data_IF_961903203621
#
_entry.id   IF_961903203621
#
_cell.length_a   1.000
_cell.length_b   1.000
_cell.length_c   1.000
_cell.angle_alpha   90.00
_cell.angle_beta   90.00
_cell.angle_gamma   90.00
#
_symmetry.space_group_name_H-M   'P 1'
#
loop_
_entity.id
_entity.type
_entity.pdbx_description
1 polymer ?
#
# COMPACT_ATOMS: atom_id res chain seq x y z
N UNK A 1 10.73 -6.57 22.12
CA UNK A 1 11.89 -5.33 21.51
C UNK A 1 12.91 -5.26 22.11
N UNK A 2 12.97 -4.96 23.53
CA UNK A 2 14.78 -4.86 24.02
C UNK A 2 15.82 -6.01 23.29
N UNK A 3 15.29 -6.87 23.77
CA UNK A 3 16.64 -8.19 23.34
C UNK A 3 16.46 -8.23 21.87
N UNK A 4 15.98 -7.45 20.80
CA UNK A 4 16.60 -6.74 19.39
C UNK A 4 17.16 -6.16 19.38
N UNK A 5 17.45 -5.40 20.39
CA UNK A 5 18.41 -3.88 20.64
C UNK A 5 19.71 -4.96 20.99
N UNK A 6 19.33 -5.96 22.08
CA UNK A 6 20.76 -6.09 22.94
C UNK A 6 21.27 -7.55 21.26
N UNK A 7 20.53 -8.00 20.39
CA UNK A 7 21.45 -8.74 19.55
C UNK A 7 21.42 -7.75 18.62
N UNK A 8 21.65 -6.36 18.69
CA UNK A 8 22.66 -5.57 17.77
C UNK A 8 21.55 -4.78 16.40
N UNK A 9 20.36 -4.91 16.67
CA UNK A 9 19.46 -4.42 15.66
C UNK A 9 19.71 -3.00 15.42
N UNK A 10 19.73 -2.25 13.99
CA UNK A 10 19.50 -1.08 14.02
C UNK A 10 18.30 -0.04 13.99
N UNK A 11 17.56 -0.94 13.47
CA UNK A 11 16.07 -0.08 13.33
C UNK A 11 15.30 -1.20 13.72
N UNK A 12 13.44 -0.79 13.89
CA UNK A 12 12.60 -1.54 13.81
C UNK A 12 11.15 -0.60 12.84
N UNK A 13 11.13 -1.61 11.83
CA UNK A 13 10.20 -1.30 10.65
C UNK A 13 8.56 -2.25 11.45
N UNK A 14 7.45 -1.18 11.86
CA UNK A 14 6.71 -1.46 12.50
C UNK A 14 5.45 -1.18 11.30
N UNK A 15 4.99 -2.27 10.48
CA UNK A 15 3.35 -2.66 9.90
C UNK A 15 2.62 -3.81 10.85
N UNK A 16 1.67 -3.67 10.40
CA UNK A 16 0.53 -4.79 10.48
C UNK A 16 -0.23 -5.94 9.45
N UNK A 17 -0.25 -6.76 9.71
CA UNK A 17 -1.00 -7.66 9.08
C UNK A 17 0.14 -8.71 8.33
N UNK A 18 -0.12 -10.04 7.95
CA UNK A 18 0.57 -10.82 7.56
C UNK A 18 0.11 -11.61 5.87
N UNK A 19 -1.45 -10.72 5.65
CA UNK A 19 -1.91 -11.60 4.94
C UNK A 19 -2.96 -10.34 4.18
N UNK A 20 -2.38 -10.56 2.62
CA UNK A 20 -3.63 -10.39 1.87
C UNK A 20 -4.28 -11.09 1.16
N UNK A 21 -5.84 -10.82 0.61
CA UNK A 21 -6.01 -9.90 1.05
C UNK A 21 -6.90 -9.04 2.13
N UNK A 22 -6.73 -8.57 2.74
CA UNK A 22 -7.33 -7.55 3.81
C UNK A 22 -7.43 -6.19 4.03
N UNK A 23 -8.72 -5.80 4.73
CA UNK A 23 -9.24 -4.45 4.58
C UNK A 23 -8.61 -3.70 5.36
N UNK A 24 -7.64 -4.04 5.90
CA UNK A 24 -6.47 -2.99 6.76
C UNK A 24 -5.11 -2.92 6.66
N UNK A 25 -4.97 -3.72 5.28
CA UNK A 25 -3.58 -4.47 5.01
C UNK A 25 -3.24 -5.17 3.55
N UNK A 26 -3.03 -4.18 2.77
CA UNK A 26 -3.07 -2.64 3.01
C UNK A 26 -4.48 -2.01 3.21
N UNK A 27 -5.11 -0.64 4.09
CA UNK A 27 -5.98 -0.37 4.05
C UNK A 27 -6.31 0.55 2.87
N UNK A 28 -7.60 -0.39 1.79
CA UNK A 28 -7.81 0.73 0.50
C UNK A 28 -9.09 0.32 0.23
N UNK A 29 -9.26 0.20 -1.06
CA UNK A 29 -10.42 -0.23 -1.63
C UNK A 29 -10.07 -1.75 -2.30
N UNK A 30 -10.84 -2.62 -2.37
CA UNK A 30 -10.50 -3.53 -2.84
C UNK A 30 -11.25 -3.90 -4.44
N UNK A 31 -10.16 -3.60 -5.24
CA UNK A 31 -10.46 -3.60 -7.11
C UNK A 31 -10.77 -5.10 -7.31
N UNK A 32 -12.10 -5.64 -7.11
CA UNK A 32 -12.79 -6.72 -7.68
C UNK A 32 -12.65 -7.04 -9.36
N UNK A 33 -12.65 -6.08 -10.30
CA UNK A 33 -12.49 -6.07 -11.53
C UNK A 33 -10.74 -6.65 -11.53
N UNK A 34 -9.80 -5.99 -10.97
CA UNK A 34 -8.13 -6.30 -11.11
C UNK A 34 -8.42 -7.81 -10.91
N UNK A 35 -8.86 -8.37 -9.48
CA UNK A 35 -8.87 -9.25 -8.93
C UNK A 35 -9.26 -10.60 -9.92
N UNK A 36 -10.43 -10.30 -10.30
CA UNK A 36 -11.44 -11.35 -11.36
C UNK A 36 -10.08 -11.68 -12.67
N UNK A 37 -9.04 -10.99 -12.68
CA UNK A 37 -8.67 -10.93 -13.92
C UNK A 37 -6.82 -11.86 -13.26
N UNK A 38 -6.72 -11.20 -12.08
CA UNK A 38 -5.28 -11.61 -11.77
C UNK A 38 -5.46 -13.31 -10.63
N UNK A 39 -6.31 -12.88 -9.85
CA UNK A 39 -6.65 -14.23 -8.92
C UNK A 39 -6.57 -15.65 -9.22
N UNK A 40 -7.28 -15.86 -10.53
CA UNK A 40 -7.17 -17.38 -11.26
C UNK A 40 -6.18 -17.90 -11.12
N UNK A 41 -5.23 -17.48 -11.15
CA UNK A 41 -3.43 -17.78 -11.08
C UNK A 41 -2.87 -18.15 -9.45
N UNK A 42 -4.05 -18.15 -8.32
CA UNK A 42 -3.68 -18.16 -7.35
C UNK A 42 -4.71 -19.25 -6.90
N UNK A 43 -5.22 -20.03 -7.61
CA UNK A 43 -6.33 -21.11 -7.37
C UNK A 43 -5.44 -22.15 -7.00
N UNK A 44 -4.65 -22.88 -7.41
CA UNK A 44 -3.82 -24.41 -7.57
C UNK A 44 -2.97 -24.22 -6.48
N UNK A 45 -2.51 -22.71 -5.86
CA UNK A 45 -1.93 -23.07 -4.26
C UNK A 45 -2.34 -23.00 -3.12
N UNK A 46 -3.96 -22.12 -2.95
CA UNK A 46 -4.50 -21.11 -2.77
C UNK A 46 -5.51 -22.55 -1.57
N UNK A 47 -5.60 -22.23 -0.54
CA UNK A 47 -7.17 -22.91 0.12
C UNK A 47 -7.94 -22.63 0.08
N UNK A 48 -8.44 -21.54 -0.14
CA UNK A 48 -9.81 -20.48 -0.07
C UNK A 48 -10.11 -19.99 -1.62
N UNK A 49 -8.96 -19.94 -2.43
CA UNK A 49 -9.04 -18.69 -3.71
C UNK A 49 -9.94 -19.26 -4.60
N UNK A 50 -10.33 -20.03 -4.79
CA UNK A 50 -11.46 -21.05 -5.90
C UNK A 50 -13.08 -20.25 -5.29
N UNK A 51 -13.61 -20.62 -3.98
CA UNK A 51 -14.53 -19.66 -3.33
C UNK A 51 -14.14 -18.44 -3.31
N UNK A 52 -13.16 -17.97 -2.48
CA UNK A 52 -13.15 -16.18 -3.48
C UNK A 52 -13.20 -15.69 -4.42
N UNK A 53 -12.96 -16.70 -5.79
CA UNK A 53 -13.29 -16.35 -6.61
C UNK A 53 -14.53 -16.04 -7.34
N UNK A 54 -14.90 -17.91 -6.73
CA UNK A 54 -16.92 -17.53 -6.99
C UNK A 54 -17.13 -16.71 -6.58
N UNK A 55 -17.42 -16.10 -5.51
CA UNK A 55 -17.71 -15.22 -4.71
C UNK A 55 -18.21 -14.03 -5.26
N UNK A 56 -16.64 -13.89 -5.53
CA UNK A 56 -15.85 -12.05 -5.79
C UNK A 56 -17.16 -11.66 -7.52
N UNK A 57 -17.14 -13.15 -8.15
CA UNK A 57 -18.06 -12.97 -9.39
C UNK A 57 -19.03 -12.95 -9.64
N UNK A 58 -19.91 -13.47 -8.52
CA UNK A 58 -21.51 -13.36 -8.57
C UNK A 58 -21.83 -12.00 -8.23
N UNK A 59 -22.35 -10.99 -9.06
CA UNK A 59 -23.07 -9.65 -8.66
C UNK A 59 -23.18 -9.71 -7.63
N UNK A 60 -24.57 -10.07 -6.98
CA UNK A 60 -25.26 -10.17 -5.92
C UNK A 60 -23.88 -10.31 -4.63
N UNK A 61 -23.00 -11.35 -4.71
CA UNK A 61 -22.46 -11.04 -3.37
C UNK A 61 -20.93 -10.93 -3.27
N UNK A 62 -20.58 -10.36 -4.78
CA UNK A 62 -19.38 -9.31 -5.05
C UNK A 62 -19.74 -8.29 -4.50
N UNK A 63 -20.80 -7.56 -4.55
CA UNK A 63 -21.58 -6.39 -4.58
C UNK A 63 -21.63 -6.18 -2.94
N UNK A 64 -21.99 -7.72 -2.27
CA UNK A 64 -22.06 -7.09 -0.66
C UNK A 64 -20.49 -7.24 -0.02
N UNK A 65 -19.54 -8.13 -0.79
CA UNK A 65 -18.48 -8.35 -0.26
C UNK A 65 -17.68 -7.07 -0.41
N UNK A 66 -17.72 -5.95 -1.21
CA UNK A 66 -17.40 -4.57 -1.02
C UNK A 66 -17.83 -3.49 0.03
N UNK A 67 -19.09 -3.83 -0.01
CA UNK A 67 -20.03 -2.92 1.07
C UNK A 67 -18.96 -3.66 2.37
N UNK A 68 -18.98 -4.49 2.55
CA UNK A 68 -18.62 -5.04 3.74
C UNK A 68 -17.06 -5.05 3.82
N UNK A 69 -16.40 -4.99 2.76
CA UNK A 69 -14.68 -4.43 2.46
C UNK A 69 -14.89 -3.14 3.14
N UNK A 70 -15.62 -2.21 2.57
CA UNK A 70 -15.54 -0.76 3.02
C UNK A 70 -15.76 -0.52 4.37
N UNK A 71 -16.83 -1.15 4.74
CA UNK A 71 -17.21 -1.28 6.60
C UNK A 71 -16.31 -1.45 6.87
N UNK A 72 -15.54 -2.90 6.76
CA UNK A 72 -14.21 -3.54 7.25
C UNK A 72 -13.05 -1.93 7.22
N UNK A 73 -12.53 -1.54 6.18
CA UNK A 73 -11.60 -0.66 6.52
C UNK A 73 -11.44 0.41 7.31
N UNK A 74 -12.74 0.93 7.04
CA UNK A 74 -12.65 1.91 8.13
C UNK A 74 -12.15 3.48 7.43
N UNK A 75 -12.26 4.48 8.00
CA UNK A 75 -11.91 5.59 7.22
C UNK A 75 -10.44 6.35 6.75
N UNK A 76 -10.11 5.40 7.98
CA UNK A 76 -8.11 6.10 8.82
C UNK A 76 -7.68 4.93 7.69
N UNK A 77 -6.75 5.57 6.77
CA UNK A 77 -5.83 5.32 5.80
C UNK A 77 -4.27 5.83 6.53
N UNK A 78 -4.08 7.13 6.26
CA UNK A 78 -2.86 7.33 6.78
C UNK A 78 -2.81 7.61 8.20
N UNK A 79 -1.51 7.20 8.43
CA UNK A 79 -0.80 6.68 9.94
C UNK A 79 -1.97 5.38 10.18
N UNK A 80 -2.90 4.92 9.46
CA UNK A 80 -3.43 3.58 10.43
C UNK A 80 -2.27 2.97 11.35
N UNK A 81 -0.89 2.88 11.68
CA UNK A 81 -0.30 2.03 12.86
C UNK A 81 0.43 3.08 13.23
N UNK A 82 0.08 4.53 13.32
CA UNK A 82 0.57 5.03 14.44
C UNK A 82 0.72 4.87 15.63
N UNK A 83 -0.71 4.63 16.41
CA UNK A 83 -0.48 4.01 17.80
C UNK A 83 0.14 2.65 18.06
N UNK A 84 0.35 2.42 17.24
CA UNK A 84 1.18 0.65 17.50
C UNK A 84 2.59 1.23 17.53
N UNK A 85 3.14 1.94 16.07
CA UNK A 85 4.16 2.29 16.55
C UNK A 85 4.99 2.98 17.31
N UNK A 86 4.18 3.89 17.71
CA UNK A 86 4.24 4.88 19.44
C UNK A 86 4.62 4.23 20.19
N UNK A 87 3.67 3.18 20.44
CA UNK A 87 3.82 2.17 21.62
C UNK A 87 5.14 1.27 21.64
N UNK A 88 5.79 1.30 20.57
CA UNK A 88 7.05 0.68 20.14
C UNK A 88 8.03 1.23 20.34
N UNK A 89 7.86 2.46 19.72
CA UNK A 89 8.86 3.18 20.29
C UNK A 89 9.60 3.83 21.50
N UNK A 90 8.04 3.96 22.32
CA UNK A 90 8.67 3.90 23.99
C UNK A 90 9.29 2.84 24.02
N UNK A 91 9.16 1.65 24.21
CA UNK A 91 9.61 0.49 24.58
C UNK A 91 11.48 0.63 24.19
N UNK A 92 11.97 0.83 22.86
CA UNK A 92 13.11 1.07 22.38
C UNK A 92 13.65 2.23 22.32
N UNK A 93 15.22 2.32 22.54
CA UNK A 93 15.92 3.69 22.31
C UNK A 93 16.39 3.18 20.79
N UNK A 94 16.45 2.01 19.98
CA UNK A 94 17.02 2.80 18.43
C UNK A 94 15.54 3.38 17.46
N UNK A 95 16.12 3.70 16.46
CA UNK A 95 14.79 4.57 15.46
C UNK A 95 13.57 3.10 15.13
N UNK A 96 12.75 3.86 14.89
CA UNK A 96 11.64 3.17 14.66
C UNK A 96 10.63 3.87 13.70
N UNK A 97 10.54 3.23 12.45
CA UNK A 97 9.96 3.35 11.04
C UNK A 97 8.40 3.04 10.89
N UNK A 98 7.93 3.91 10.25
CA UNK A 98 6.18 3.43 10.78
C UNK A 98 5.44 3.35 8.74
N UNK A 99 4.81 2.11 8.62
CA UNK A 99 4.65 1.73 7.53
C UNK A 99 2.68 2.44 8.11
N UNK A 100 2.35 3.22 6.58
CA UNK A 100 0.71 3.88 7.36
C UNK A 100 0.18 4.29 6.25
N UNK A 101 0.50 3.90 4.72
CA UNK A 101 0.01 5.03 3.91
C UNK A 101 0.11 5.90 3.16
N UNK A 102 1.53 6.89 4.03
CA UNK A 102 1.41 8.20 3.90
C UNK A 102 1.52 8.69 2.41
N UNK A 103 0.89 9.88 2.19
CA UNK A 103 0.93 10.92 0.80
C UNK A 103 0.83 12.21 1.27
N UNK A 104 0.53 12.63 2.21
CA UNK A 104 0.68 13.68 2.42
C UNK A 104 1.62 14.45 4.04
N UNK A 105 2.46 15.45 3.39
CA UNK A 105 3.41 15.46 4.21
C UNK A 105 3.34 16.46 5.24
N UNK A 106 2.29 16.66 5.30
CA UNK A 106 2.00 17.39 6.98
C UNK A 106 1.95 16.76 7.95
N UNK A 107 0.89 15.57 7.19
CA UNK A 107 0.57 14.09 7.98
C UNK A 107 1.80 13.36 8.46
N UNK A 108 3.24 13.53 7.90
CA UNK A 108 3.93 12.61 8.07
C UNK A 108 5.01 13.82 8.93
N UNK A 109 5.05 14.63 9.16
CA UNK A 109 5.83 15.98 9.30
C UNK A 109 5.15 15.62 10.99
N UNK A 110 3.58 15.70 11.32
CA UNK A 110 3.68 15.80 12.50
C UNK A 110 3.59 14.29 13.32
N UNK A 111 3.67 13.26 12.08
CA UNK A 111 3.85 11.89 12.82
C UNK A 111 5.61 11.74 13.36
N UNK A 112 6.14 12.88 12.56
CA UNK A 112 7.97 11.90 13.03
C UNK A 112 8.24 13.36 14.36
N UNK A 113 8.13 14.67 13.87
CA UNK A 113 7.83 15.83 15.04
C UNK A 113 7.13 15.41 16.11
N UNK A 114 5.97 14.57 15.88
CA UNK A 114 5.31 14.75 17.24
C UNK A 114 5.92 13.42 17.98
N UNK A 115 7.03 12.13 17.66
CA UNK A 115 7.74 11.12 18.19
C UNK A 115 7.08 10.39 18.49
N UNK A 116 5.88 10.15 17.03
CA UNK A 116 5.25 8.70 17.01
C UNK A 116 6.12 7.78 16.45
N UNK A 117 7.17 8.26 15.33
CA UNK A 117 8.14 7.19 14.61
C UNK A 117 9.28 8.28 14.94
N UNK A 118 10.50 7.56 13.87
CA UNK A 118 11.52 8.51 13.67
C UNK A 118 11.61 8.64 12.09
N UNK A 119 10.83 7.50 11.07
CA UNK A 119 10.59 8.19 9.84
C UNK A 119 9.56 7.14 9.12
N UNK A 120 8.89 7.41 8.45
CA UNK A 120 8.05 6.53 7.54
C UNK A 120 8.11 6.22 6.52
N UNK A 121 7.55 4.84 5.90
CA UNK A 121 8.10 3.88 4.69
C UNK A 121 6.29 4.17 4.36
N UNK A 122 6.82 4.43 2.79
CA UNK A 122 6.21 4.44 1.70
C UNK A 122 6.27 3.65 0.29
N UNK A 123 4.83 3.01 0.34
CA UNK A 123 4.68 2.17 -0.87
C UNK A 123 4.37 2.51 -1.85
N UNK A 124 2.67 2.20 -2.01
CA UNK A 124 1.38 2.55 -2.62
C UNK A 124 1.92 4.05 -3.48
N UNK A 125 1.77 5.11 -2.73
CA UNK A 125 1.96 6.31 -3.12
C UNK A 125 3.13 6.71 -3.57
N UNK A 126 4.36 6.17 -3.50
CA UNK A 126 5.49 6.34 -4.58
C UNK A 126 5.07 6.15 -5.51
N UNK A 127 4.67 4.16 -5.46
CA UNK A 127 4.12 3.40 -6.54
C UNK A 127 3.59 4.25 -7.77
N UNK A 128 2.71 5.32 -7.25
CA UNK A 128 1.57 6.20 -7.80
C UNK A 128 2.27 7.70 -8.82
N UNK A 129 3.15 7.87 -7.53
CA UNK A 129 4.36 9.33 -7.77
C UNK A 129 5.54 9.14 -7.73
N UNK A 130 6.20 8.79 -8.35
CA UNK A 130 7.81 8.30 -8.27
C UNK A 130 8.31 9.59 -8.01
N UNK A 131 7.96 10.81 -7.94
CA UNK A 131 8.89 11.88 -7.07
C UNK A 131 8.02 12.24 -6.23
N UNK A 132 7.44 11.73 -5.35
CA UNK A 132 6.56 12.15 -4.19
C UNK A 132 7.56 12.83 -3.63
N UNK A 133 8.60 12.41 -3.09
CA UNK A 133 9.58 13.28 -1.70
C UNK A 133 9.85 14.36 -2.55
N UNK A 134 10.06 14.25 -3.91
CA UNK A 134 10.35 15.85 -4.75
C UNK A 134 9.53 16.59 -4.90
N UNK A 135 8.58 16.17 -4.61
CA UNK A 135 6.85 17.02 -4.79
C UNK A 135 6.99 17.61 -3.14
N UNK A 136 7.28 17.23 -2.33
CA UNK A 136 7.30 17.57 -0.88
C UNK A 136 8.50 18.27 -0.51
N UNK A 137 9.50 18.09 -1.07
CA UNK A 137 11.09 19.31 -1.13
C UNK A 137 10.76 20.32 -1.66
N UNK A 138 9.79 20.42 -2.58
CA UNK A 138 9.62 21.77 -3.44
C UNK A 138 8.47 22.48 -2.67
N UNK A 139 8.09 21.86 -1.17
CA UNK A 139 6.62 22.52 -0.59
C UNK A 139 5.54 22.49 -0.82
N UNK A 140 5.08 21.13 -1.63
CA UNK A 140 3.70 20.84 -1.85
C UNK A 140 3.55 19.93 -0.88
N UNK A 141 2.35 20.20 -0.45
CA UNK A 141 1.29 19.07 0.66
C UNK A 141 1.38 18.26 0.37
N UNK A 142 0.92 17.74 -0.89
CA UNK A 142 0.02 16.44 -1.69
C UNK A 142 0.77 16.77 -2.95
N UNK A 143 0.80 15.10 -3.91
CA UNK A 143 0.74 15.20 -5.34
C UNK A 143 -0.76 15.31 -6.03
N UNK A 144 -0.27 16.42 -6.98
CA UNK A 144 -1.97 16.94 -7.53
C UNK A 144 -2.59 15.36 -8.33
N UNK A 145 -1.87 14.51 -8.67
CA UNK A 145 -2.94 13.15 -8.54
C UNK A 145 -2.72 12.07 -7.43
N UNK A 146 -3.13 12.13 -6.71
CA UNK A 146 -2.64 11.55 -5.45
C UNK A 146 -3.31 10.06 -5.17
N UNK A 147 -2.41 8.78 -5.04
CA UNK A 147 -2.77 7.64 -4.86
C UNK A 147 -4.13 7.62 -4.08
N UNK A 148 -5.24 6.52 -5.09
CA UNK A 148 -6.28 6.66 -4.67
C UNK A 148 -6.96 5.54 -3.70
N UNK A 149 -5.57 4.73 -2.86
CA UNK A 149 -5.68 3.68 -2.38
C UNK A 149 -6.62 2.23 -2.99
N UNK A 150 -6.84 2.33 -3.86
CA UNK A 150 -7.07 1.34 -4.51
C UNK A 150 -6.77 -0.26 -4.90
N UNK A 151 -5.69 -0.46 -4.27
CA UNK A 151 -5.09 -1.36 -4.67
C UNK A 151 -5.21 -2.42 -5.99
N UNK A 152 -5.20 -1.75 -7.12
CA UNK A 152 -5.20 -2.15 -8.52
C UNK A 152 -3.56 -2.87 -8.37
N UNK A 153 -2.76 -1.94 -8.00
CA UNK A 153 -1.43 -1.94 -7.69
C UNK A 153 -1.03 -3.45 -7.21
N UNK A 154 -1.30 -3.81 -6.11
CA UNK A 154 -1.26 -4.84 -5.53
C UNK A 154 -1.48 -6.71 -6.32
N UNK A 155 -2.93 -6.38 -6.67
CA UNK A 155 -3.36 -7.10 -7.24
C UNK A 155 -2.86 -7.43 -8.24
N UNK A 156 -2.49 -6.53 -9.33
CA UNK A 156 -1.45 -6.25 -10.54
C UNK A 156 -0.21 -7.05 -10.57
N UNK A 157 0.72 -7.11 -9.77
CA UNK A 157 1.87 -7.56 -9.37
C UNK A 157 1.99 -9.15 -9.55
N UNK A 158 0.78 -10.10 -9.11
CA UNK A 158 0.63 -10.98 -9.03
C UNK A 158 0.77 -11.66 -10.71
N UNK A 159 1.15 -10.86 -11.81
CA UNK A 159 0.66 -11.33 -13.42
C UNK A 159 1.80 -9.99 -14.17
N UNK A 160 1.18 -8.89 -13.93
CA UNK A 160 1.65 -8.07 -14.12
C UNK A 160 3.09 -7.13 -13.99
N UNK A 161 3.84 -5.95 -14.88
CA UNK A 161 4.96 -5.35 -14.24
C UNK A 161 4.40 -4.38 -12.69
N UNK A 162 5.36 -4.09 -11.58
CA UNK A 162 5.37 -3.71 -10.48
C UNK A 162 4.66 -1.87 -11.41
N UNK A 163 3.64 -0.83 -11.01
CA UNK A 163 3.43 -0.32 -11.26
C UNK A 163 1.58 0.37 -10.88
N UNK A 164 1.23 1.31 -11.51
CA UNK A 164 -0.12 2.19 -10.77
C UNK A 164 -1.19 1.92 -11.79
N UNK A 165 -2.47 0.98 -12.15
CA UNK A 165 -3.07 0.69 -12.81
C UNK A 165 -4.40 1.34 -12.87
N UNK A 166 -4.32 2.93 -11.96
CA UNK A 166 -6.00 3.68 -12.12
C UNK A 166 -5.36 4.60 -12.75
N UNK A 167 -6.42 3.92 -13.73
CA UNK A 167 -6.60 4.67 -15.12
C UNK A 167 -7.30 6.35 -14.86
N UNK A 168 -7.79 6.24 -14.12
CA UNK A 168 -8.39 8.03 -13.84
C UNK A 168 -7.31 8.65 -13.57
N UNK A 169 -6.23 8.29 -12.76
CA UNK A 169 -4.78 9.07 -12.43
C UNK A 169 -3.93 9.53 -13.90
N UNK A 170 -4.33 8.89 -15.01
CA UNK A 170 -3.24 9.09 -16.21
C UNK A 170 -4.39 9.78 -17.35
N UNK A 171 -4.01 10.81 -18.00
CA UNK A 171 -4.61 10.60 -19.36
C UNK A 171 -5.12 10.20 -20.49
N UNK A 172 -4.49 8.72 -20.66
CA UNK A 172 -4.98 8.07 -21.15
C UNK A 172 -4.28 6.55 -20.76
N UNK A 173 -4.43 5.29 -21.45
CA UNK A 173 -4.31 4.50 -20.77
C UNK A 173 -2.71 3.86 -21.40
N UNK A 174 -2.63 4.40 -22.40
CA UNK A 174 -1.04 4.26 -23.41
C UNK A 174 -0.27 5.08 -22.26
N UNK A 175 -0.54 6.23 -21.34
CA UNK A 175 0.31 6.68 -20.85
C UNK A 175 1.17 5.99 -19.41
N UNK A 176 -0.64 5.63 -18.46
CA UNK A 176 -0.31 4.60 -17.99
C UNK A 176 0.25 3.50 -18.21
N UNK A 177 0.34 2.77 -19.35
CA UNK A 177 1.57 1.40 -19.74
C UNK A 177 2.58 1.67 -19.81
N UNK A 178 2.91 3.15 -20.50
CA UNK A 178 4.25 3.70 -20.66
C UNK A 178 4.98 4.26 -19.52
N UNK A 179 4.15 4.35 -17.94
CA UNK A 179 4.91 5.01 -17.22
C UNK A 179 5.21 3.27 -16.38
N UNK A 180 4.29 2.19 -16.36
CA UNK A 180 4.30 0.86 -15.82
C UNK A 180 5.88 0.55 -16.43
N UNK A 181 5.64 0.28 -17.47
CA UNK A 181 6.57 -0.43 -18.11
C UNK A 181 8.10 0.41 -18.35
N UNK A 182 8.32 1.30 -17.68
CA UNK A 182 9.64 2.10 -17.19
C UNK A 182 10.45 1.77 -16.44
N UNK A 183 9.76 0.99 -15.19
CA UNK A 183 10.80 -0.38 -14.76
C UNK A 183 11.57 -0.98 -15.46
N UNK A 184 11.53 -1.21 -16.29
CA UNK A 184 12.30 -2.24 -17.05
C UNK A 184 13.52 -1.17 -17.94
N UNK A 185 13.52 0.22 -17.07
CA UNK A 185 14.76 1.15 -18.28
C UNK A 185 15.11 1.53 -16.92
N UNK A 186 16.91 1.20 -17.18
CA UNK A 186 17.63 0.90 -18.70
C UNK A 186 17.21 -0.67 -18.35
N UNK A 187 17.57 -1.69 -19.53
CA UNK A 187 17.06 -2.87 -19.47
C UNK A 187 18.61 -3.61 -18.42
N UNK A 188 17.76 -4.34 -17.81
CA UNK A 188 18.60 -5.18 -16.44
C UNK A 188 20.11 -6.09 -17.04
N UNK A 189 19.75 -5.99 -18.49
CA UNK A 189 21.25 -6.72 -18.83
C UNK A 189 21.46 -5.69 -19.89
N UNK A 190 21.34 -4.64 -20.16
CA UNK A 190 21.99 -3.55 -21.54
C UNK A 190 23.57 -3.67 -21.10
#
# INVERSE_FOLDING_TARGET
TKWLEQAGVDALHVSTGSSFPHPRNPAGDFPVEDALTTFPSLIPSGRNELFNYLTLRALSTGRLYQMLWAKARGDKIEGINLSDTKAVKKAVNIPVICTGGFQTASVIEEAISGGSCDAVSIARPLVANNDLVKIFERGADRPEKPCTYCNKCLVNVLQNPLGCYEESRFDSREEMLAEIMSVFQPPPFG
#
